data_IF_392203882320
#
_entry.id   IF_392203882320
#
_cell.length_a   1.000
_cell.length_b   1.000
_cell.length_c   1.000
_cell.angle_alpha   90.00
_cell.angle_beta   90.00
_cell.angle_gamma   90.00
#
_symmetry.space_group_name_H-M   'P 1'
#
loop_
_entity.id
_entity.type
_entity.pdbx_description
1 polymer ?
#
# COMPACT_ATOMS: atom_id res chain seq x y z
N UNK A 1 9.01 -8.30 21.10
CA UNK A 1 9.35 -7.07 19.95
C UNK A 1 7.74 -7.47 18.89
N UNK A 2 7.34 -6.08 18.50
CA UNK A 2 6.11 -6.39 17.62
C UNK A 2 6.70 -6.85 16.22
N UNK A 3 6.59 -7.39 14.98
CA UNK A 3 7.15 -7.58 13.86
C UNK A 3 7.45 -6.47 13.03
N UNK A 4 8.50 -6.04 12.91
CA UNK A 4 9.03 -5.14 11.97
C UNK A 4 8.69 -5.25 10.08
N UNK A 5 7.89 -5.08 9.51
CA UNK A 5 7.81 -4.65 8.30
C UNK A 5 9.06 -3.92 6.91
N UNK A 6 9.15 -4.73 6.19
CA UNK A 6 10.14 -4.23 5.14
C UNK A 6 9.36 -3.14 4.68
N UNK A 7 9.93 -1.75 4.24
CA UNK A 7 9.21 -1.05 3.77
C UNK A 7 10.21 -0.13 2.39
N UNK A 8 11.11 -0.51 2.44
CA UNK A 8 12.39 0.05 1.35
C UNK A 8 13.50 -0.80 1.60
N UNK A 9 13.96 -0.79 0.40
CA UNK A 9 15.45 -1.24 0.32
C UNK A 9 16.89 -0.24 -0.31
N UNK A 10 17.97 -0.20 -0.09
CA UNK A 10 18.90 0.72 -1.05
C UNK A 10 19.60 -0.57 -1.53
N UNK A 11 20.07 -0.68 -2.75
CA UNK A 11 21.11 -0.93 -3.66
C UNK A 11 22.22 -0.50 -3.17
N UNK A 12 23.24 -0.96 -2.27
CA UNK A 12 24.53 -0.04 -2.93
C UNK A 12 25.52 -0.52 -4.07
N UNK A 13 25.52 -0.04 -4.79
CA UNK A 13 26.51 -0.12 -6.49
C UNK A 13 27.43 -1.29 -5.97
N UNK A 14 28.25 -1.08 -4.72
CA UNK A 14 30.02 -1.70 -4.32
C UNK A 14 29.79 -2.51 -3.45
N UNK A 15 28.46 -2.32 -2.10
CA UNK A 15 28.62 -2.49 -1.07
C UNK A 15 27.55 -3.11 -0.56
N UNK A 16 27.20 -3.45 0.80
CA UNK A 16 26.30 -4.47 1.56
C UNK A 16 25.21 -3.47 1.52
N UNK A 17 24.28 -3.72 0.53
CA UNK A 17 22.91 -2.52 0.41
C UNK A 17 21.81 -2.99 2.05
N UNK A 18 21.09 -1.82 2.11
CA UNK A 18 20.51 -1.96 3.75
C UNK A 18 19.17 -2.03 3.33
N UNK A 19 18.32 -2.92 4.24
CA UNK A 19 16.55 -2.41 4.23
C UNK A 19 15.86 -1.95 5.54
N UNK A 20 15.34 -0.95 5.17
CA UNK A 20 14.28 0.19 5.90
C UNK A 20 12.77 -0.89 6.36
N UNK A 21 12.90 -0.86 7.39
CA UNK A 21 11.85 -1.62 8.46
C UNK A 21 11.28 -1.19 9.26
N UNK A 22 9.94 -0.83 9.00
CA UNK A 22 8.77 0.30 9.99
C UNK A 22 8.16 -1.06 11.26
N UNK A 23 7.77 -0.18 12.11
CA UNK A 23 6.63 -0.95 12.71
C UNK A 23 5.45 -0.51 12.62
N UNK A 24 4.12 -1.33 13.24
CA UNK A 24 2.98 -1.17 12.97
C UNK A 24 2.64 0.67 13.07
N UNK A 25 2.94 1.23 14.31
CA UNK A 25 2.80 2.69 14.30
C UNK A 25 3.49 3.24 13.37
N UNK A 26 4.74 3.14 12.77
CA UNK A 26 5.65 4.29 11.61
C UNK A 26 4.56 4.05 10.35
N UNK A 27 4.23 2.49 9.97
CA UNK A 27 3.34 2.10 9.03
C UNK A 27 2.06 3.35 8.58
N UNK A 28 1.40 3.28 9.47
CA UNK A 28 0.02 4.35 10.07
C UNK A 28 0.83 5.88 9.71
N UNK A 29 1.47 6.40 10.32
CA UNK A 29 1.57 7.76 10.88
C UNK A 29 2.56 8.05 9.25
N UNK A 30 3.38 7.34 8.71
CA UNK A 30 4.03 7.87 7.54
C UNK A 30 3.61 7.18 6.44
N UNK A 31 2.18 6.52 6.35
CA UNK A 31 1.09 5.85 5.49
C UNK A 31 2.23 5.00 4.36
N UNK A 32 2.97 4.23 5.20
CA UNK A 32 4.17 3.63 4.54
C UNK A 32 3.20 2.03 4.05
N UNK A 33 3.46 1.82 2.56
CA UNK A 33 3.42 0.38 1.65
C UNK A 33 4.43 -0.55 1.98
N UNK A 34 4.36 -1.59 2.65
CA UNK A 34 5.36 -2.26 2.78
C UNK A 34 5.78 -3.21 1.36
N UNK A 35 7.04 -2.79 1.45
CA UNK A 35 7.65 -3.41 0.24
C UNK A 35 7.33 -4.41 -0.82
N UNK A 36 6.47 -5.93 0.01
CA UNK A 36 6.15 -7.16 -0.49
C UNK A 36 4.56 -6.39 -1.45
N UNK A 37 4.47 -5.34 -1.68
CA UNK A 37 3.66 -4.60 -2.70
C UNK A 37 3.86 -3.86 -3.18
N UNK A 38 4.82 -3.08 -3.28
CA UNK A 38 5.35 -2.55 -4.40
C UNK A 38 5.31 -2.74 -5.77
N UNK A 39 5.21 -2.32 -7.11
CA UNK A 39 4.75 -2.69 -8.34
C UNK A 39 6.15 -3.55 -8.84
N UNK A 40 6.54 -4.24 -9.79
CA UNK A 40 7.47 -5.19 -9.62
C UNK A 40 8.68 -4.25 -10.67
N UNK A 41 8.40 -3.49 -11.22
CA UNK A 41 9.54 -2.29 -11.35
C UNK A 41 9.71 -1.46 -10.56
N UNK A 42 9.15 -0.94 -9.46
CA UNK A 42 10.11 -0.11 -8.54
C UNK A 42 11.07 -0.08 -8.20
N UNK A 43 12.07 0.83 -8.29
CA UNK A 43 13.12 0.65 -7.54
C UNK A 43 13.36 0.53 -6.25
N UNK A 44 12.50 0.20 -5.39
CA UNK A 44 12.42 0.03 -3.92
C UNK A 44 12.67 0.73 -2.66
N UNK A 45 12.73 2.11 -3.47
CA UNK A 45 12.13 3.25 -2.68
C UNK A 45 11.17 3.11 -1.41
N UNK A 46 11.01 3.94 -0.59
CA UNK A 46 9.43 3.89 0.00
C UNK A 46 8.38 4.50 -0.88
N UNK A 47 7.30 3.88 -0.95
CA UNK A 47 6.38 3.98 -1.19
C UNK A 47 5.20 4.20 -0.02
N UNK A 48 4.18 5.10 -0.49
CA UNK A 48 3.58 5.75 0.50
C UNK A 48 2.09 5.71 0.00
N UNK A 49 1.01 5.57 0.56
CA UNK A 49 -0.40 5.26 0.43
C UNK A 49 -1.25 6.44 -0.04
N UNK A 50 -1.17 6.40 -1.37
CA UNK A 50 -2.23 7.82 -1.50
C UNK A 50 -3.40 8.89 -0.76
N UNK A 51 -3.28 9.96 -0.89
CA UNK A 51 -4.44 10.61 -0.41
C UNK A 51 -5.59 10.35 -0.36
N UNK A 52 -5.93 9.47 -1.37
CA UNK A 52 -7.51 9.04 -1.50
C UNK A 52 -7.70 7.95 -0.71
N UNK A 53 -6.39 7.48 0.13
CA UNK A 53 -7.18 6.46 0.64
C UNK A 53 -6.90 7.29 2.44
N UNK A 54 -8.08 7.03 2.97
CA UNK A 54 -8.34 7.19 4.50
C UNK A 54 -7.52 7.28 5.24
N UNK A 55 -6.85 8.00 6.32
CA UNK A 55 -5.90 7.68 7.32
C UNK A 55 -6.29 6.45 8.37
N UNK A 56 -7.81 6.57 8.52
CA UNK A 56 -8.54 5.76 9.38
C UNK A 56 -8.23 3.96 8.40
N UNK A 57 -7.61 4.05 7.51
CA UNK A 57 -8.25 3.01 6.67
C UNK A 57 -6.35 2.70 6.63
N UNK A 58 -5.78 3.32 6.66
CA UNK A 58 -4.23 2.99 6.79
C UNK A 58 -3.70 2.58 7.90
N UNK A 59 -4.48 3.20 8.76
CA UNK A 59 -4.33 2.85 10.70
C UNK A 59 -4.64 1.26 10.81
N UNK A 60 -5.87 1.23 10.29
CA UNK A 60 -6.63 -0.77 10.17
C UNK A 60 -5.42 -1.38 9.37
N UNK A 61 -4.74 -1.01 8.07
CA UNK A 61 -3.89 -1.93 7.17
C UNK A 61 -2.68 -1.76 8.10
N UNK A 62 -2.43 -0.71 9.01
CA UNK A 62 -0.82 -1.12 9.34
C UNK A 62 -0.64 -2.27 10.20
N UNK A 63 -1.64 -2.93 11.26
CA UNK A 63 -1.09 -4.02 11.97
C UNK A 63 -1.24 -5.01 10.87
N UNK A 64 -1.72 -5.28 9.98
CA UNK A 64 -2.23 -6.36 9.14
C UNK A 64 -0.48 -6.56 7.86
N UNK A 65 0.41 -5.81 8.80
CA UNK A 65 1.70 -5.75 7.64
C UNK A 65 2.17 -6.38 6.33
N UNK A 66 2.27 -7.13 6.06
CA UNK A 66 2.49 -7.83 4.79
C UNK A 66 1.40 -9.09 4.32
N UNK A 67 0.39 -9.17 4.79
CA UNK A 67 -0.36 -10.22 4.78
C UNK A 67 -0.92 -10.31 3.43
N UNK A 68 -0.72 -11.55 2.74
CA UNK A 68 -0.94 -11.50 1.66
C UNK A 68 -1.97 -11.60 0.57
N UNK A 69 -3.46 -11.68 2.00
CA UNK A 69 -4.64 -11.20 0.99
C UNK A 69 -4.90 -9.62 0.74
N UNK A 70 -4.21 -8.68 1.66
CA UNK A 70 -3.85 -7.34 0.69
C UNK A 70 -3.53 -6.96 -0.59
N UNK A 71 -2.53 -7.59 -0.94
CA UNK A 71 -1.48 -7.96 -2.24
C UNK A 71 -2.04 -7.41 -3.71
N UNK A 72 -3.42 -8.26 -3.75
CA UNK A 72 -3.85 -7.87 -4.57
C UNK A 72 -5.05 -6.63 -4.74
N UNK A 73 -5.19 -6.36 -3.65
CA UNK A 73 -6.73 -5.35 -3.43
C UNK A 73 -5.59 -3.71 -3.45
N UNK A 74 -4.50 -3.93 -3.14
CA UNK A 74 -3.38 -2.77 -2.98
C UNK A 74 -3.12 -2.49 -4.33
N UNK A 75 -2.20 -3.94 -4.84
CA UNK A 75 -2.19 -3.99 -6.22
C UNK A 75 -2.79 -2.97 -7.13
N UNK A 76 -3.97 -3.38 -7.17
CA UNK A 76 -5.41 -2.73 -7.72
C UNK A 76 -5.28 -1.34 -7.84
N UNK A 77 -4.97 -0.50 -5.73
CA UNK A 77 -5.30 0.61 -5.70
C UNK A 77 -4.36 1.59 -6.43
N UNK A 78 -2.80 1.09 -6.41
CA UNK A 78 -1.44 1.85 -7.32
C UNK A 78 -1.49 1.94 -8.48
N UNK A 79 -2.60 0.64 -9.74
CA UNK A 79 -2.50 0.60 -10.36
C UNK A 79 -3.48 2.13 -11.16
N UNK A 80 -4.54 1.81 -10.35
CA UNK A 80 -5.91 2.72 -10.32
C UNK A 80 -5.68 4.12 -10.54
N UNK A 81 -4.71 4.40 -9.57
CA UNK A 81 -4.16 5.43 -9.06
C UNK A 81 -3.26 6.33 -9.84
N UNK A 82 -1.92 5.53 -10.63
CA UNK A 82 -1.07 5.73 -11.53
C UNK A 82 -2.33 6.17 -12.73
N UNK A 83 -3.27 5.76 -13.29
CA UNK A 83 -4.39 5.97 -14.41
C UNK A 83 -4.51 7.31 -14.08
N UNK A 84 -5.02 7.74 -12.73
CA UNK A 84 -5.42 9.45 -12.68
C UNK A 84 -3.77 10.38 -12.82
N UNK A 85 -3.02 10.05 -12.98
CA UNK A 85 -1.54 10.56 -13.21
C UNK A 85 -1.61 10.72 -14.53
N UNK A 86 -2.13 10.34 -15.53
CA UNK A 86 -1.72 10.12 -16.70
C UNK A 86 -2.45 11.33 -17.71
N UNK A 87 -1.02 11.85 -18.21
CA UNK A 87 -1.66 13.32 -19.18
C UNK A 87 -1.76 12.64 -20.38
N UNK A 88 -1.78 11.83 -20.87
CA UNK A 88 -2.66 11.21 -21.95
C UNK A 88 -4.09 11.08 -22.10
N UNK A 89 -4.52 10.61 -21.39
CA UNK A 89 -6.15 10.99 -20.73
C UNK A 89 -6.73 12.46 -21.11
N UNK A 90 -7.66 11.94 -21.72
CA UNK A 90 -8.85 13.50 -21.82
C UNK A 90 -9.42 13.69 -20.24
N UNK A 91 -10.58 14.23 -20.12
CA UNK A 91 -10.73 15.15 -19.10
C UNK A 91 -11.66 13.84 -18.55
N UNK A 92 -12.95 13.18 -19.29
CA UNK A 92 -13.36 12.24 -19.32
C UNK A 92 -13.07 10.87 -18.60
N UNK A 93 -11.82 10.91 -19.29
CA UNK A 93 -11.00 9.44 -18.88
C UNK A 93 -10.20 9.89 -17.41
N UNK A 94 -9.94 10.80 -17.03
CA UNK A 94 -9.25 11.31 -16.18
C UNK A 94 -10.69 11.21 -14.80
N UNK A 95 -11.25 11.70 -14.99
CA UNK A 95 -12.82 11.66 -14.34
C UNK A 95 -13.17 10.01 -14.11
N UNK A 96 -13.54 9.17 -14.86
CA UNK A 96 -13.43 7.96 -14.58
C UNK A 96 -12.40 7.10 -13.83
N UNK A 97 -10.72 7.62 -14.16
CA UNK A 97 -9.91 6.97 -13.43
C UNK A 97 -9.89 7.38 -11.70
N UNK A 98 -9.96 8.62 -11.43
CA UNK A 98 -10.81 8.85 -10.20
C UNK A 98 -11.57 8.02 -9.64
N UNK A 99 -12.68 7.78 -10.60
CA UNK A 99 -14.01 7.25 -9.42
C UNK A 99 -13.34 5.51 -9.41
N UNK A 100 -12.83 4.92 -10.63
CA UNK A 100 -12.02 3.69 -10.36
C UNK A 100 -10.96 3.73 -8.92
N UNK A 101 -10.42 4.51 -8.82
CA UNK A 101 -9.53 5.15 -7.80
C UNK A 101 -10.48 4.73 -6.77
N UNK A 102 -11.46 5.67 -6.63
CA UNK A 102 -12.34 5.58 -5.12
C UNK A 102 -12.82 4.27 -5.28
N UNK A 103 -13.29 3.87 -5.82
CA UNK A 103 -13.99 2.47 -5.58
C UNK A 103 -13.13 1.18 -5.09
N UNK A 104 -11.53 1.69 -5.90
CA UNK A 104 -10.77 0.58 -4.97
C UNK A 104 -10.43 0.57 -4.13
N UNK A 105 -10.09 2.18 -3.27
CA UNK A 105 -10.16 2.03 -2.23
C UNK A 105 -11.41 1.37 -1.15
N UNK A 106 -13.21 1.71 -1.54
CA UNK A 106 -13.94 0.76 -1.17
C UNK A 106 -13.33 -0.79 -0.73
N UNK A 107 -13.20 -1.03 -2.14
CA UNK A 107 -12.96 -2.37 -1.81
C UNK A 107 -11.76 -3.01 -0.97
N UNK A 108 -10.34 -2.44 -0.68
CA UNK A 108 -9.34 -2.29 -0.16
C UNK A 108 -9.80 -2.53 1.26
N UNK A 109 -10.62 -1.13 1.65
CA UNK A 109 -11.58 -1.26 2.94
C UNK A 109 -12.05 -2.51 3.58
N UNK A 110 -12.64 -3.62 2.52
CA UNK A 110 -13.78 -4.66 2.60
C UNK A 110 -12.58 -5.47 3.15
N UNK A 111 -11.68 -5.92 2.08
CA UNK A 111 -9.89 -6.85 2.24
C UNK A 111 -9.71 -6.40 3.65
N UNK A 112 -9.16 -5.12 3.93
CA UNK A 112 -8.58 -5.08 5.52
C UNK A 112 -10.00 -5.65 6.23
N UNK A 113 -11.15 -5.29 6.39
CA UNK A 113 -12.01 -5.42 7.42
C UNK A 113 -12.36 -7.20 8.05
N UNK A 114 -11.79 -8.15 6.24
CA UNK A 114 -11.87 -9.27 6.37
C UNK A 114 -10.39 -9.82 7.12
N UNK A 115 -9.37 -8.75 6.55
CA UNK A 115 -8.07 -9.81 7.22
C UNK A 115 -8.03 -9.58 8.41
N UNK A 116 -8.42 -8.52 9.04
CA UNK A 116 -8.40 -7.97 10.65
C UNK A 116 -9.69 -8.70 11.17
N UNK A 117 -11.05 -9.56 10.54
CA UNK A 117 -11.35 -10.17 11.51
C UNK A 117 -10.94 -11.79 11.76
N UNK A 118 -10.10 -12.31 10.60
CA UNK A 118 -9.40 -13.56 10.56
C UNK A 118 -8.17 -13.54 11.64
N UNK A 119 -7.23 -11.96 11.68
CA UNK A 119 -6.30 -12.17 12.61
C UNK A 119 -7.14 -12.33 14.14
N UNK A 120 -8.19 -11.74 14.39
CA UNK A 120 -8.80 -11.57 15.72
C UNK A 120 -9.27 -13.06 15.92
N UNK A 121 -9.77 -13.87 15.41
CA UNK A 121 -10.42 -15.10 15.06
C UNK A 121 -9.10 -16.26 15.86
N UNK A 122 -8.28 -16.10 15.40
CA UNK A 122 -6.97 -16.72 15.09
C UNK A 122 -6.20 -16.48 16.35
N UNK A 123 -6.61 -15.87 17.38
CA UNK A 123 -5.64 -15.20 18.39
C UNK A 123 -6.53 -15.96 20.08
#
# INVERSE_FOLDING_TARGET
>A
MPPLTVVAVHHAGSGGGWTHRACARCLARERLIPLAFHPLRHDGARLTYPEIVPGELVATLAPLGESPVLAAPIGRLLAAVARTKDRTLDADQRHAAHDEARATVAQLRKAARRASHAVREAR
#
